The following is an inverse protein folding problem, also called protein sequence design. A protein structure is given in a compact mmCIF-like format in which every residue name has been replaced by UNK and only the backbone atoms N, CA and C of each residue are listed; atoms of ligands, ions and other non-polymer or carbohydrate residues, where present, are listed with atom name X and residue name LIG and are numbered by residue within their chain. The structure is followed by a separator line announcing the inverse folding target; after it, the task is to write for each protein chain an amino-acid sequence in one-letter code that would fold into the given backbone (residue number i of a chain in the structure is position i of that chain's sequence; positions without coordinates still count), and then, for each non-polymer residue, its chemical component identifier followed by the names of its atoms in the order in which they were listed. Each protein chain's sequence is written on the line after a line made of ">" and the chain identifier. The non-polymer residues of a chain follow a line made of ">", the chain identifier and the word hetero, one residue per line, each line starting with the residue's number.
data_IF_584956564494
#
_entry.id   IF_584956564494
#
_cell.length_a   1.000
_cell.length_b   1.000
_cell.length_c   1.000
_cell.angle_alpha   90.00
_cell.angle_beta   90.00
_cell.angle_gamma   90.00
#
_symmetry.space_group_name_H-M   'P 1'
#
loop_
_entity.id
_entity.type
_entity.pdbx_description
1 polymer ?
#
# COMPACT_ATOMS: atom_id res chain seq x y z
N UNK A 1 -27.56 46.54 -11.34
CA UNK A 1 -26.26 45.86 -12.02
C UNK A 1 -26.04 44.90 -11.01
N UNK A 2 -26.29 43.80 -10.94
CA UNK A 2 -26.03 42.61 -10.23
C UNK A 2 -25.27 41.76 -10.75
N UNK A 3 -23.67 41.74 -10.57
CA UNK A 3 -22.33 40.77 -10.79
C UNK A 3 -22.79 39.50 -10.80
N UNK A 4 -23.05 38.79 -11.61
CA UNK A 4 -22.93 37.23 -11.90
C UNK A 4 -21.41 37.00 -11.82
N UNK A 5 -21.47 36.17 -10.42
CA UNK A 5 -20.04 35.55 -10.10
C UNK A 5 -20.45 33.87 -11.12
N UNK A 6 -19.44 33.71 -12.10
CA UNK A 6 -19.28 32.38 -12.77
C UNK A 6 -18.89 31.24 -11.87
N UNK A 7 -20.00 30.34 -11.94
CA UNK A 7 -20.16 28.85 -11.03
C UNK A 7 -18.53 28.21 -11.61
N UNK A 8 -17.62 27.95 -10.08
CA UNK A 8 -16.62 26.84 -10.58
C UNK A 8 -16.89 25.79 -10.74
N UNK A 9 -16.79 25.37 -12.17
CA UNK A 9 -17.11 24.01 -12.58
C UNK A 9 -16.19 23.21 -11.81
N UNK A 10 -16.37 22.49 -10.87
CA UNK A 10 -15.78 21.12 -9.76
C UNK A 10 -15.99 20.21 -11.06
N UNK A 11 -15.31 19.57 -11.94
CA UNK A 11 -15.50 18.52 -12.60
C UNK A 11 -14.42 17.35 -12.03
N UNK A 12 -15.31 17.14 -11.26
CA UNK A 12 -14.92 15.85 -10.74
C UNK A 12 -14.47 14.33 -11.34
N UNK A 13 -13.04 13.87 -11.14
CA UNK A 13 -12.86 13.07 -12.16
C UNK A 13 -13.06 11.61 -11.59
N UNK A 14 -13.31 10.88 -12.71
CA UNK A 14 -13.67 9.40 -12.59
C UNK A 14 -12.18 8.81 -12.02
N UNK A 15 -12.42 7.54 -11.31
CA UNK A 15 -10.55 6.50 -11.56
C UNK A 15 -11.41 5.58 -12.00
N UNK A 16 -9.94 4.61 -12.92
CA UNK A 16 -10.24 3.96 -13.08
C UNK A 16 -9.11 2.57 -11.96
N UNK A 17 -9.56 1.91 -11.58
CA UNK A 17 -8.55 1.08 -11.19
C UNK A 17 -8.66 -0.72 -11.78
N UNK A 18 -8.04 -0.86 -12.53
CA UNK A 18 -7.81 -2.19 -13.39
C UNK A 18 -7.38 -3.22 -12.41
N UNK A 19 -8.64 -3.72 -12.15
CA UNK A 19 -8.33 -4.85 -10.77
C UNK A 19 -7.99 -6.16 -11.93
N UNK A 20 -7.70 -7.45 -11.94
CA UNK A 20 -7.65 -8.65 -12.89
C UNK A 20 -9.25 -9.35 -12.55
N UNK A 21 -9.25 -9.41 -13.93
CA UNK A 21 -10.90 -10.27 -14.53
C UNK A 21 -11.54 -10.74 -13.96
N UNK A 22 -11.14 -11.60 -12.43
CA UNK A 22 -12.19 -11.82 -11.60
C UNK A 22 -12.78 -11.11 -10.54
N UNK A 23 -12.65 -10.05 -10.59
CA UNK A 23 -12.68 -8.96 -10.13
C UNK A 23 -13.68 -7.95 -10.66
N UNK A 24 -15.22 -7.24 -10.54
CA UNK A 24 -15.82 -6.56 -10.86
C UNK A 24 -14.66 -5.02 -10.84
N UNK A 25 -15.21 -4.17 -12.59
CA UNK A 25 -14.49 -2.80 -12.30
C UNK A 25 -14.74 -2.77 -10.75
N UNK A 26 -14.17 -1.82 -9.90
CA UNK A 26 -14.74 -0.49 -9.45
C UNK A 26 -14.60 0.51 -9.78
N UNK A 27 -15.56 1.28 -10.55
CA UNK A 27 -15.53 2.52 -10.74
C UNK A 27 -15.87 3.55 -9.41
N UNK A 28 -14.25 4.18 -9.00
CA UNK A 28 -14.31 4.93 -8.45
C UNK A 28 -15.16 6.26 -8.47
N UNK A 29 -16.92 6.54 -8.98
CA UNK A 29 -17.39 7.62 -9.07
C UNK A 29 -17.20 7.91 -7.51
N UNK A 30 -17.28 9.47 -7.73
CA UNK A 30 -17.92 10.42 -6.32
C UNK A 30 -19.31 9.92 -5.73
N UNK A 31 -19.91 9.09 -6.27
CA UNK A 31 -21.35 8.63 -5.53
C UNK A 31 -21.08 7.31 -5.32
N UNK A 32 -19.93 6.58 -5.19
CA UNK A 32 -19.46 4.98 -5.08
C UNK A 32 -19.22 5.32 -3.22
N UNK A 33 -20.62 4.67 -2.38
CA UNK A 33 -20.34 3.96 -1.10
C UNK A 33 -18.77 3.36 -0.80
N UNK A 34 -17.59 3.47 -0.46
CA UNK A 34 -17.00 3.02 -0.22
C UNK A 34 -15.77 4.29 0.40
N UNK A 35 -14.59 4.28 1.13
CA UNK A 35 -13.43 5.05 1.49
C UNK A 35 -12.74 5.15 1.14
N UNK A 36 -11.78 5.59 1.11
CA UNK A 36 -10.08 6.15 0.76
C UNK A 36 -9.35 4.81 0.15
N UNK A 37 -8.66 5.20 -1.24
CA UNK A 37 -7.57 4.24 -1.23
C UNK A 37 -6.25 3.75 -0.08
N UNK A 38 -6.43 2.78 0.34
CA UNK A 38 -5.37 2.73 1.04
C UNK A 38 -3.71 2.81 0.36
N UNK A 39 -2.84 3.39 -0.04
CA UNK A 39 -2.00 3.36 -0.32
C UNK A 39 -0.34 3.05 0.63
N UNK A 40 0.48 2.59 -0.10
CA UNK A 40 1.83 2.53 0.40
C UNK A 40 2.17 4.26 0.64
N UNK A 41 2.54 4.75 2.06
CA UNK A 41 2.75 6.32 1.90
C UNK A 41 4.17 6.71 1.07
N UNK A 42 4.71 5.62 0.61
CA UNK A 42 6.11 6.21 -0.20
C UNK A 42 5.58 6.70 -1.39
N UNK A 43 4.60 5.84 -2.13
CA UNK A 43 4.01 6.34 -3.13
C UNK A 43 3.26 7.64 -3.14
N UNK A 44 3.06 7.87 -2.00
CA UNK A 44 2.71 8.96 -1.89
C UNK A 44 3.59 10.37 -1.60
N UNK A 45 4.34 10.06 -1.83
CA UNK A 45 6.01 10.84 -1.43
C UNK A 45 6.61 11.12 -0.28
N UNK A 46 5.93 10.44 0.82
CA UNK A 46 6.69 10.62 2.02
C UNK A 46 8.05 9.67 2.25
N UNK A 47 8.96 10.52 3.11
CA UNK A 47 9.80 9.40 2.75
C UNK A 47 10.57 8.70 3.88
N UNK A 48 9.84 7.40 4.03
CA UNK A 48 9.51 6.15 4.53
C UNK A 48 10.31 5.22 4.54
N UNK A 49 10.80 5.12 3.16
CA UNK A 49 11.31 3.91 3.28
C UNK A 49 12.84 3.46 3.75
N UNK A 50 13.42 2.57 3.55
CA UNK A 50 13.92 2.25 4.91
C UNK A 50 15.58 3.36 4.47
N UNK A 51 15.88 3.60 3.01
CA UNK A 51 16.86 4.48 3.33
C UNK A 51 16.59 6.12 3.57
N UNK A 52 15.53 6.34 3.79
CA UNK A 52 14.65 7.68 4.59
C UNK A 52 14.30 8.31 2.86
N UNK A 53 14.36 7.50 1.59
CA UNK A 53 13.69 7.88 0.75
C UNK A 53 12.48 7.76 -0.02
N UNK A 54 11.48 8.45 -1.02
CA UNK A 54 10.31 8.21 -1.44
C UNK A 54 10.43 7.36 -2.68
N UNK A 55 9.24 6.82 -2.87
CA UNK A 55 9.03 6.38 -4.53
C UNK A 55 7.29 7.25 -5.08
N UNK A 56 7.60 8.07 -4.96
CA UNK A 56 6.34 8.98 -5.78
C UNK A 56 5.70 8.28 -7.10
N UNK A 57 4.26 7.79 -6.87
CA UNK A 57 3.87 7.48 -8.03
C UNK A 57 2.91 8.81 -8.34
N UNK A 58 2.65 9.23 -9.51
CA UNK A 58 2.43 10.64 -9.63
C UNK A 58 0.53 10.93 -9.47
N UNK A 59 -0.18 9.73 -10.02
CA UNK A 59 -1.38 9.53 -9.58
C UNK A 59 -1.63 9.47 -8.31
N UNK A 60 -0.85 8.46 -7.35
CA UNK A 60 -0.97 8.25 -6.07
C UNK A 60 -1.24 8.95 -5.23
N UNK A 61 -0.24 10.21 -5.52
CA UNK A 61 0.67 11.37 -4.78
C UNK A 61 -0.91 12.54 -5.23
N UNK A 62 -1.34 12.55 -6.52
CA UNK A 62 -2.59 13.50 -6.71
C UNK A 62 -3.40 13.20 -5.60
N UNK A 63 -4.15 11.65 -5.55
CA UNK A 63 -5.03 11.35 -4.94
C UNK A 63 -4.85 11.27 -3.53
N UNK A 64 -3.49 10.96 -2.75
CA UNK A 64 -3.88 11.56 -1.48
C UNK A 64 -3.59 13.18 -1.48
N UNK A 65 -3.48 13.90 -2.12
CA UNK A 65 -3.47 15.61 -1.53
C UNK A 65 -5.24 16.08 -2.01
N UNK A 66 -5.89 15.20 -2.79
CA UNK A 66 -7.35 14.92 -2.75
C UNK A 66 -8.02 15.06 -1.62
N UNK A 67 -7.41 13.77 -0.88
CA UNK A 67 -7.88 13.01 0.41
C UNK A 67 -8.60 11.68 -0.12
N UNK A 68 -8.47 11.39 -1.57
CA UNK A 68 -8.92 10.17 -1.65
C UNK A 68 -7.72 8.76 -1.57
N UNK A 69 -6.90 9.34 -1.31
CA UNK A 69 -6.17 8.04 -0.82
C UNK A 69 -5.31 8.07 0.27
N UNK A 70 -5.72 7.12 1.12
CA UNK A 70 -4.74 7.19 2.55
C UNK A 70 -3.54 6.74 2.45
N UNK A 71 -2.63 7.56 2.92
CA UNK A 71 -1.23 6.98 2.91
C UNK A 71 -0.56 6.20 4.16
N UNK A 72 -0.36 5.12 4.24
CA UNK A 72 0.19 4.67 5.37
C UNK A 72 1.36 3.75 5.17
N UNK A 73 2.16 3.92 6.11
CA UNK A 73 3.46 2.32 6.25
C UNK A 73 3.44 1.75 7.56
N UNK A 74 3.35 0.65 7.32
CA UNK A 74 3.49 -1.07 8.24
C UNK A 74 4.39 -0.32 8.98
N UNK A 75 5.75 -0.33 8.33
CA UNK A 75 7.07 -0.37 9.02
C UNK A 75 7.34 0.36 10.58
N UNK A 76 6.95 1.77 9.93
CA UNK A 76 6.76 3.02 11.29
C UNK A 76 5.67 2.41 11.68
N UNK A 77 4.47 2.51 11.38
CA UNK A 77 3.28 1.92 12.39
C UNK A 77 3.67 0.42 13.51
N UNK A 78 4.49 -0.21 12.99
CA UNK A 78 5.37 -1.25 13.68
C UNK A 78 6.41 -0.40 14.51
N UNK A 79 6.37 0.62 14.94
CA UNK A 79 7.48 0.88 15.79
C UNK A 79 8.95 1.03 14.68
N UNK A 80 9.16 0.96 13.53
CA UNK A 80 10.78 0.87 13.01
C UNK A 80 10.89 2.29 12.73
N UNK A 81 12.53 2.74 12.77
CA UNK A 81 12.80 4.07 12.36
C UNK A 81 13.11 4.02 10.94
N UNK A 82 13.42 5.52 10.87
CA UNK A 82 13.59 6.06 9.33
C UNK A 82 15.44 6.86 9.68
N UNK A 83 15.98 6.20 9.03
CA UNK A 83 16.44 4.88 8.34
C UNK A 83 16.34 3.78 8.84
N UNK A 84 16.57 2.67 8.59
CA UNK A 84 16.53 1.24 9.02
C UNK A 84 17.23 0.16 8.33
N UNK A 85 17.67 -0.93 8.52
CA UNK A 85 18.37 -2.00 7.77
C UNK A 85 17.19 -2.30 7.17
N UNK A 86 17.51 -2.59 5.32
CA UNK A 86 16.80 -3.35 4.96
C UNK A 86 16.59 -4.63 5.94
N UNK A 87 15.19 -4.88 5.45
CA UNK A 87 14.39 -6.28 5.81
C UNK A 87 14.04 -7.57 4.62
N UNK A 88 13.90 -8.90 4.60
CA UNK A 88 13.17 -9.77 3.80
C UNK A 88 12.87 -10.99 4.69
N UNK A 89 11.56 -11.48 3.67
CA UNK A 89 11.08 -12.51 4.86
C UNK A 89 11.60 -13.69 4.41
N UNK A 90 12.16 -14.43 5.65
CA UNK A 90 12.89 -16.04 5.69
C UNK A 90 12.04 -17.09 5.80
N UNK A 91 11.93 -18.10 4.83
CA UNK A 91 10.93 -19.24 4.78
C UNK A 91 9.81 -19.35 4.84
N UNK A 92 9.34 -18.25 4.09
CA UNK A 92 8.11 -18.02 3.55
C UNK A 92 7.51 -16.61 2.64
N UNK A 93 6.59 -16.93 2.30
CA UNK A 93 5.54 -15.05 2.22
C UNK A 93 5.19 -14.39 3.79
N UNK A 94 4.51 -13.32 2.77
CA UNK A 94 3.92 -12.36 4.21
C UNK A 94 2.79 -13.49 4.53
N UNK A 95 1.63 -14.46 4.12
CA UNK A 95 1.03 -15.29 4.79
C UNK A 95 1.79 -15.88 6.42
N UNK A 96 2.56 -16.67 5.38
CA UNK A 96 3.44 -17.35 6.44
C UNK A 96 3.81 -16.74 7.89
N UNK A 97 4.05 -15.53 7.45
CA UNK A 97 4.99 -14.90 9.15
C UNK A 97 3.59 -14.62 9.73
N UNK A 98 2.44 -13.82 9.10
CA UNK A 98 0.76 -13.98 10.01
C UNK A 98 0.76 -15.09 10.92
N UNK A 99 1.39 -16.58 9.92
CA UNK A 99 0.66 -18.01 10.76
C UNK A 99 2.07 -18.08 11.67
N UNK A 100 2.87 -17.65 11.57
CA UNK A 100 4.25 -17.85 12.92
C UNK A 100 5.54 -19.15 11.98
N UNK A 101 5.19 -19.55 10.59
CA UNK A 101 5.61 -20.12 9.72
C UNK A 101 7.12 -19.47 9.24
N UNK A 102 7.18 -18.11 9.06
CA UNK A 102 7.95 -17.23 8.38
C UNK A 102 8.50 -15.88 9.68
N UNK A 103 10.19 -15.08 9.12
CA UNK A 103 10.53 -14.43 9.54
C UNK A 103 11.13 -13.49 8.79
N UNK A 104 10.67 -11.64 9.37
CA UNK A 104 11.34 -10.89 8.97
C UNK A 104 12.88 -10.75 9.70
N UNK A 105 13.98 -11.00 8.40
CA UNK A 105 15.18 -10.63 9.01
C UNK A 105 15.63 -9.72 8.14
N UNK A 106 16.08 -8.54 9.11
CA UNK A 106 17.09 -7.59 8.11
C UNK A 106 18.66 -8.11 8.13
N UNK A 107 19.48 -7.64 6.81
CA UNK A 107 20.51 -7.87 6.77
C UNK A 107 21.50 -7.90 7.21
N UNK A 108 21.21 -7.52 8.80
CA UNK A 108 22.47 -7.54 9.73
C UNK A 108 21.97 -8.37 10.63
N UNK A 109 20.86 -9.26 10.48
CA UNK A 109 20.78 -10.39 11.38
C UNK A 109 19.40 -10.35 12.45
N UNK A 110 18.63 -9.69 12.64
CA UNK A 110 17.91 -8.77 13.53
C UNK A 110 16.79 -9.62 13.15
N UNK A 111 15.87 -10.11 13.76
CA UNK A 111 14.97 -10.26 13.96
C UNK A 111 13.68 -9.37 14.33
N UNK A 112 13.19 -8.78 13.15
CA UNK A 112 12.04 -7.39 13.45
C UNK A 112 10.42 -8.15 13.06
N UNK A 113 10.28 -9.26 12.95
CA UNK A 113 8.67 -10.10 12.98
C UNK A 113 8.20 -9.69 13.52
N UNK A 114 8.21 -9.32 14.76
CA UNK A 114 7.01 -8.27 15.38
C UNK A 114 6.24 -7.14 15.16
N UNK A 115 7.54 -6.26 14.65
CA UNK A 115 7.38 -4.63 14.18
C UNK A 115 6.53 -4.93 12.99
N UNK A 116 6.71 -5.62 12.11
CA UNK A 116 5.70 -6.13 10.82
C UNK A 116 4.72 -6.57 11.17
N UNK A 117 4.33 -7.55 11.87
CA UNK A 117 2.96 -8.10 12.47
C UNK A 117 1.96 -7.51 12.54
N UNK A 118 2.96 -6.35 13.85
CA UNK A 118 1.98 -5.12 14.38
C UNK A 118 2.13 -4.18 13.35
N UNK A 119 2.84 -3.46 12.74
CA UNK A 119 2.25 -2.76 11.73
C UNK A 119 1.53 -2.94 10.88
N UNK A 120 1.93 -4.44 10.33
CA UNK A 120 0.73 -4.48 8.95
C UNK A 120 -1.02 -4.91 9.87
N UNK A 121 -1.26 -5.73 10.82
CA UNK A 121 -2.41 -5.17 11.56
C UNK A 121 -3.04 -3.81 12.20
N UNK A 122 -2.30 -2.84 12.21
CA UNK A 122 -2.68 -1.79 12.99
C UNK A 122 -3.04 -1.09 11.41
N UNK A 123 -2.08 -0.87 10.11
CA UNK A 123 -2.70 -0.53 8.87
C UNK A 123 -3.72 -1.27 8.35
N UNK A 124 -3.91 -2.06 8.42
CA UNK A 124 -4.87 -3.01 7.89
C UNK A 124 -6.22 -2.97 9.13
N UNK A 125 -6.08 -2.72 10.12
CA UNK A 125 -7.17 -2.23 10.91
C UNK A 125 -7.99 -0.97 10.69
N UNK A 126 -6.79 0.03 10.33
CA UNK A 126 -7.06 1.35 9.97
C UNK A 126 -7.93 1.20 8.38
N UNK A 127 -7.26 0.42 7.72
CA UNK A 127 -8.06 0.09 6.21
C UNK A 127 -9.90 -0.49 6.13
N UNK A 128 -9.74 -0.94 6.91
CA UNK A 128 -10.80 -1.73 7.44
C UNK A 128 -11.85 -0.24 8.31
N UNK A 129 -11.60 -0.12 9.23
CA UNK A 129 -12.55 0.98 9.82
C UNK A 129 -13.00 2.39 9.31
N UNK A 130 -11.95 2.80 7.93
CA UNK A 130 -12.35 3.37 7.05
C UNK A 130 -12.60 3.36 5.58
N UNK A 131 -13.23 2.05 5.98
CA UNK A 131 -13.94 1.23 4.38
C UNK A 131 -13.28 1.23 3.72
N UNK A 132 -12.13 0.99 3.34
CA UNK A 132 -11.21 1.09 1.90
C UNK A 132 -11.12 -0.13 0.92
N UNK A 133 -12.09 0.39 -0.01
CA UNK A 133 -12.25 -0.87 -0.97
C UNK A 133 -11.37 -1.20 -1.52
N UNK A 134 -10.03 -0.90 -1.52
CA UNK A 134 -8.79 -1.47 -1.99
C UNK A 134 -7.06 -0.56 -1.44
N UNK A 135 -5.88 -1.66 -1.70
CA UNK A 135 -4.90 -1.16 -1.27
C UNK A 135 -3.85 -1.11 -2.39
N UNK A 136 -3.22 -0.09 -2.97
CA UNK A 136 -2.15 -0.26 -3.67
C UNK A 136 -0.73 -0.13 -3.23
N UNK A 137 -0.34 -0.82 -3.69
CA UNK A 137 0.89 -1.32 -2.68
C UNK A 137 2.34 -1.32 -3.36
N UNK A 138 3.67 -1.16 -3.18
CA UNK A 138 4.87 -0.51 -3.32
C UNK A 138 5.17 -2.16 -3.61
N UNK A 139 5.35 -3.02 -4.59
CA UNK A 139 5.74 -4.04 -4.87
C UNK A 139 6.80 -4.53 -4.39
N UNK A 140 7.80 -5.38 -4.17
CA UNK A 140 8.66 -6.39 -3.96
C UNK A 140 9.56 -6.16 -1.89
N UNK A 141 8.95 -5.10 -1.90
CA UNK A 141 8.63 -4.56 0.10
C UNK A 141 8.50 -6.35 1.02
N UNK A 142 9.19 -6.38 1.88
CA UNK A 142 8.71 -7.71 2.58
C UNK A 142 7.35 -6.60 3.21
N UNK A 143 7.12 -5.82 3.44
CA UNK A 143 5.28 -5.25 3.99
C UNK A 143 4.16 -5.25 2.78
N UNK A 144 4.72 -4.79 1.71
CA UNK A 144 3.93 -3.82 0.83
C UNK A 144 4.22 -4.80 -0.91
N UNK A 145 4.58 -5.95 -0.48
CA UNK A 145 4.92 -6.82 -1.75
C UNK A 145 3.36 -7.35 -2.39
N UNK A 146 3.25 -7.39 -3.27
CA UNK A 146 1.92 -7.97 -3.74
C UNK A 146 1.96 -9.41 -4.81
N UNK A 147 3.08 -9.28 -5.10
CA UNK A 147 2.98 -10.75 -5.86
C UNK A 147 4.60 -11.30 -6.10
N UNK A 148 5.26 -10.48 -5.80
CA UNK A 148 6.68 -11.05 -5.73
C UNK A 148 7.35 -9.95 -4.28
N UNK A 149 8.39 -10.48 -3.79
CA UNK A 149 9.19 -10.22 -2.59
C UNK A 149 10.96 -10.70 -2.79
N UNK A 150 11.54 -10.06 -2.53
CA UNK A 150 13.18 -10.67 -2.33
C UNK A 150 12.80 -11.95 -1.75
N UNK A 151 13.75 -12.68 -1.67
CA UNK A 151 14.08 -14.49 -1.42
C UNK A 151 14.13 -14.89 -0.32
N UNK A 152 15.02 -14.12 1.01
CA UNK A 152 15.12 -13.59 2.11
C UNK A 152 16.58 -14.15 2.26
N UNK A 153 17.51 -14.26 1.20
CA UNK A 153 19.50 -14.48 1.05
C UNK A 153 19.69 -13.14 1.36
N UNK A 154 18.88 -11.84 0.94
CA UNK A 154 19.94 -10.63 1.11
C UNK A 154 20.70 -10.58 -0.66
N UNK A 155 20.82 -11.30 -1.35
CA UNK A 155 21.17 -11.61 -2.49
C UNK A 155 20.99 -10.66 -3.80
N UNK A 156 19.49 -10.30 -3.30
CA UNK A 156 18.69 -9.28 -4.30
C UNK A 156 17.83 -10.04 -5.10
N UNK A 157 17.72 -11.25 -5.37
CA UNK A 157 16.66 -12.30 -5.80
C UNK A 157 15.57 -11.76 -5.60
N UNK A 158 14.65 -12.40 -6.50
CA UNK A 158 12.82 -12.50 -5.83
C UNK A 158 12.50 -13.16 -6.34
N UNK A 159 11.26 -13.67 -5.51
CA UNK A 159 10.33 -14.72 -5.43
C UNK A 159 8.75 -14.53 -5.22
N UNK A 160 8.52 -15.71 -5.73
CA UNK A 160 6.56 -15.61 -5.57
C UNK A 160 6.22 -15.52 -4.37
N UNK A 161 5.38 -14.12 -4.09
CA UNK A 161 5.10 -13.65 -2.42
C UNK A 161 4.73 -12.71 -2.33
N UNK A 162 3.88 -12.90 -1.18
CA UNK A 162 3.47 -11.33 -0.54
C UNK A 162 4.24 -10.71 0.55
N UNK A 163 3.72 -9.36 0.79
CA UNK A 163 4.46 -8.91 2.39
C UNK A 163 3.46 -9.01 3.18
N UNK A 164 4.11 -8.61 4.36
CA UNK A 164 2.68 -9.15 5.31
C UNK A 164 1.51 -8.26 5.29
N UNK A 165 1.82 -6.81 5.29
CA UNK A 165 0.76 -5.62 5.09
C UNK A 165 -0.55 -6.62 3.96
N UNK A 166 0.43 -6.54 2.79
CA UNK A 166 -0.37 -7.93 1.82
C UNK A 166 -1.03 -8.57 2.01
N UNK A 167 -0.78 -9.63 2.71
CA UNK A 167 -1.62 -10.78 3.16
C UNK A 167 -2.25 -10.10 4.48
N UNK A 168 -2.18 -9.19 5.42
CA UNK A 168 -3.03 -8.74 6.41
C UNK A 168 -4.55 -8.01 6.24
N UNK A 169 -4.43 -7.35 4.68
CA UNK A 169 -5.35 -6.51 4.24
C UNK A 169 -6.28 -7.82 2.96
N UNK A 170 -5.98 -8.83 3.03
CA UNK A 170 -6.00 -9.38 2.20
C UNK A 170 -7.09 -10.61 2.80
N UNK A 171 -6.59 -11.01 4.14
CA UNK A 171 -7.49 -11.80 5.27
C UNK A 171 -8.57 -10.50 5.77
N UNK A 172 -8.51 -9.58 5.55
CA UNK A 172 -10.02 -8.96 5.97
C UNK A 172 -10.65 -8.50 4.30
N UNK A 173 -10.82 -9.03 3.52
CA UNK A 173 -11.51 -9.20 2.26
C UNK A 173 -10.84 -7.94 1.54
N UNK A 174 -10.06 -6.85 1.70
CA UNK A 174 -10.01 -5.94 1.19
C UNK A 174 -9.09 -6.51 -0.32
N UNK A 175 -8.96 -5.70 -1.23
CA UNK A 175 -8.32 -5.98 -2.66
C UNK A 175 -7.56 -5.32 -2.53
N UNK A 176 -5.89 -5.89 -3.07
CA UNK A 176 -4.87 -5.81 -3.05
C UNK A 176 -4.27 -5.21 -4.42
N UNK A 177 -3.55 -4.50 -4.51
CA UNK A 177 -2.82 -4.61 -6.18
C UNK A 177 -1.49 -3.59 -6.29
N UNK A 178 -0.59 -3.67 -7.12
CA UNK A 178 0.68 -3.37 -6.59
C UNK A 178 0.67 -1.76 -7.52
N UNK A 179 1.89 -1.01 -7.48
CA UNK A 179 1.77 0.47 -8.10
C UNK A 179 1.63 0.06 -9.54
N UNK A 180 1.08 1.14 -10.15
CA UNK A 180 0.97 1.18 -11.65
C UNK A 180 -0.26 0.55 -11.97
N UNK A 181 -1.18 0.51 -10.98
CA UNK A 181 -2.39 -0.18 -11.59
C UNK A 181 -3.85 0.66 -11.61
N UNK A 182 -3.37 1.73 -10.94
CA UNK A 182 -4.34 3.26 -11.03
C UNK A 182 -3.80 3.81 -11.79
N UNK A 183 -4.97 4.57 -12.55
CA UNK A 183 -4.69 5.74 -13.34
C UNK A 183 -5.84 6.58 -13.25
N UNK A 184 -5.49 7.84 -13.20
CA UNK A 184 -6.37 8.77 -13.71
C UNK A 184 -6.95 9.03 -15.05
N UNK A 185 -8.45 9.03 -15.38
CA UNK A 185 -8.63 9.00 -16.42
C UNK A 185 -8.41 9.98 -17.27
N UNK A 186 -7.98 10.36 -18.15
CA UNK A 186 -8.23 11.61 -19.42
C UNK A 186 -6.60 12.33 -19.46
N UNK A 187 -5.72 11.58 -19.29
CA UNK A 187 -4.83 12.32 -19.80
C UNK A 187 -3.76 10.86 -20.63
#
# INVERSE_FOLDING_TARGET
>A
MIARHPASASGRGALDVELPRATRLVTVNSSVQGGPLLVSACLAGFKCRYDGGAKPDRDIAGLAAEGLALPLCAELMGGLPIPRSPAEIVGGDGEDVLDGHARVITRDGEDVTDAFIQGANAAAAVAAHMGCPAAVLQERSPACGVRTIYDGTHSGELKQGCGVLAAALRRRGIAVVPTGTVRERGR
#
